data_IF_878582754866
#
_entry.id   IF_878582754866
#
_cell.length_a   1.000
_cell.length_b   1.000
_cell.length_c   1.000
_cell.angle_alpha   90.00
_cell.angle_beta   90.00
_cell.angle_gamma   90.00
#
_symmetry.space_group_name_H-M   'P 1'
#
loop_
_entity.id
_entity.type
_entity.pdbx_description
1 polymer ?
#
# COMPACT_ATOMS: atom_id res chain seq x y z
N UNK A 1 -13.82 15.98 -12.29
CA UNK A 1 -12.89 16.54 -10.68
C UNK A 1 -11.80 16.08 -10.65
N UNK A 2 -11.64 14.64 -10.60
CA UNK A 2 -10.28 13.87 -10.38
C UNK A 2 -9.44 13.85 -12.26
N UNK A 3 -10.22 13.83 -13.02
CA UNK A 3 -9.70 13.70 -14.24
C UNK A 3 -9.23 14.80 -14.77
N UNK A 4 -10.27 16.41 -14.67
CA UNK A 4 -9.71 17.29 -14.93
C UNK A 4 -8.43 18.03 -14.12
N UNK A 5 -8.32 17.58 -13.08
CA UNK A 5 -7.02 17.99 -12.05
C UNK A 5 -6.31 17.48 -12.52
N UNK A 6 -6.50 15.96 -12.93
CA UNK A 6 -4.92 15.52 -13.91
C UNK A 6 -4.93 16.30 -14.97
N UNK A 7 -5.63 16.31 -15.93
CA UNK A 7 -5.37 17.06 -17.48
C UNK A 7 -4.79 18.49 -16.93
N UNK A 8 -5.50 19.17 -15.98
CA UNK A 8 -4.34 20.24 -15.92
C UNK A 8 -3.13 20.62 -15.10
N UNK A 9 -3.31 19.30 -14.31
CA UNK A 9 -1.80 19.62 -13.87
C UNK A 9 -0.41 19.00 -14.96
N UNK A 10 -1.21 18.29 -15.81
CA UNK A 10 -0.49 17.74 -17.14
C UNK A 10 0.05 18.74 -18.01
N UNK A 11 -0.83 19.90 -18.54
CA UNK A 11 -0.82 21.17 -18.83
C UNK A 11 0.30 21.52 -18.66
N UNK A 12 -0.25 22.15 -16.80
CA UNK A 12 1.29 22.71 -16.28
C UNK A 12 2.56 21.72 -16.30
N UNK A 13 2.40 21.12 -16.56
CA UNK A 13 3.85 20.41 -17.07
C UNK A 13 4.42 19.19 -15.73
N UNK A 14 3.54 19.39 -14.94
CA UNK A 14 3.74 18.36 -13.83
C UNK A 14 3.40 17.22 -14.12
N UNK A 15 4.45 16.12 -13.80
CA UNK A 15 4.22 14.48 -14.48
C UNK A 15 3.25 13.66 -13.38
N UNK A 16 1.87 13.25 -13.61
CA UNK A 16 1.10 13.22 -12.93
C UNK A 16 0.04 12.19 -13.51
N UNK A 17 -0.23 11.44 -12.39
CA UNK A 17 -1.25 9.98 -13.03
C UNK A 17 -2.07 10.14 -12.15
N UNK A 18 -3.25 9.45 -12.75
CA UNK A 18 -4.61 9.15 -12.14
C UNK A 18 -5.10 7.80 -11.98
N UNK A 19 -5.52 7.46 -10.74
CA UNK A 19 -5.78 6.27 -9.99
C UNK A 19 -7.31 6.39 -9.79
N UNK A 20 -7.80 5.32 -10.19
CA UNK A 20 -9.22 5.10 -10.20
C UNK A 20 -10.08 3.73 -9.83
N UNK A 21 -11.01 3.68 -9.59
CA UNK A 21 -11.66 1.83 -8.99
C UNK A 21 -11.54 1.03 -9.91
N UNK A 22 -11.49 1.27 -10.87
CA UNK A 22 -11.61 0.41 -12.25
C UNK A 22 -10.35 -0.02 -12.81
N UNK A 23 -9.04 0.33 -12.55
CA UNK A 23 -8.06 0.01 -12.83
C UNK A 23 -7.46 -1.35 -12.20
N UNK A 24 -7.00 -2.12 -13.19
CA UNK A 24 -6.69 -3.75 -13.04
C UNK A 24 -6.00 -3.89 -11.98
N UNK A 25 -5.65 -4.99 -11.01
CA UNK A 25 -4.33 -4.69 -9.86
C UNK A 25 -3.37 -4.51 -10.58
N UNK A 26 -3.07 -5.31 -11.47
CA UNK A 26 -1.50 -5.40 -11.76
C UNK A 26 -1.23 -3.82 -12.64
N UNK A 27 -2.24 -3.02 -13.27
CA UNK A 27 -1.66 -1.63 -13.81
C UNK A 27 -1.54 -0.69 -12.29
N UNK A 28 -2.38 -1.11 -11.12
CA UNK A 28 -2.37 -0.05 -9.80
C UNK A 28 -0.74 -0.49 -9.37
N UNK A 29 -0.59 -1.22 -9.25
CA UNK A 29 0.65 -1.57 -8.75
C UNK A 29 1.79 -1.42 -9.51
N UNK A 30 1.78 -1.24 -10.76
CA UNK A 30 2.65 -0.59 -11.85
C UNK A 30 2.69 1.01 -11.23
N UNK A 31 1.57 1.41 -11.28
CA UNK A 31 1.42 2.74 -11.20
C UNK A 31 2.03 3.34 -9.47
N UNK A 32 1.92 2.04 -8.93
CA UNK A 32 2.65 2.42 -7.18
C UNK A 32 4.05 2.39 -7.82
N UNK A 33 4.67 1.23 -7.79
CA UNK A 33 5.80 1.14 -8.40
C UNK A 33 6.60 2.06 -8.92
N UNK A 34 5.65 2.45 -9.89
CA UNK A 34 6.44 3.74 -10.75
C UNK A 34 6.79 5.05 -10.20
N UNK A 35 5.63 5.45 -8.93
CA UNK A 35 5.79 6.45 -8.06
C UNK A 35 6.82 6.48 -7.25
N UNK A 36 6.91 5.47 -6.74
CA UNK A 36 8.48 4.80 -6.03
C UNK A 36 9.49 4.99 -6.65
N UNK A 37 9.52 5.07 -8.00
CA UNK A 37 10.57 5.17 -8.38
C UNK A 37 10.96 6.39 -9.09
N UNK A 38 10.07 7.32 -8.66
CA UNK A 38 10.44 8.97 -9.52
C UNK A 38 9.76 8.85 -11.02
N UNK A 39 9.19 8.03 -11.14
CA UNK A 39 8.96 8.24 -12.98
C UNK A 39 7.61 9.18 -13.12
N UNK A 40 6.80 9.56 -11.89
CA UNK A 40 5.85 10.97 -11.45
C UNK A 40 5.91 11.81 -10.41
N UNK A 41 5.57 12.87 -10.53
CA UNK A 41 5.69 13.07 -9.14
C UNK A 41 4.31 13.35 -8.09
N UNK A 42 3.22 13.29 -8.95
CA UNK A 42 1.96 13.49 -7.66
C UNK A 42 0.78 12.61 -9.09
N UNK A 43 0.45 11.85 -7.20
CA UNK A 43 -1.20 10.19 -7.80
C UNK A 43 -2.37 11.26 -7.33
N UNK A 44 -2.91 11.39 -8.31
CA UNK A 44 -4.57 11.77 -8.13
C UNK A 44 -5.28 11.00 -8.16
N UNK A 45 -6.40 10.96 -6.93
CA UNK A 45 -7.08 9.66 -7.12
C UNK A 45 -8.05 9.99 -6.41
N UNK A 46 -9.05 9.08 -6.15
CA UNK A 46 -10.54 9.02 -5.54
C UNK A 46 -10.69 8.27 -4.44
N UNK A 47 -10.61 8.15 -3.10
CA UNK A 47 -10.30 6.83 -2.53
C UNK A 47 -9.84 5.92 -2.35
N UNK A 48 -8.46 6.44 -2.85
CA UNK A 48 -7.26 5.24 -3.21
C UNK A 48 -6.67 5.31 -1.95
N UNK A 49 -6.60 5.65 -0.87
CA UNK A 49 -5.34 5.87 0.19
C UNK A 49 -5.96 5.45 1.57
N UNK A 50 -7.22 4.48 1.67
CA UNK A 50 -8.16 3.55 2.63
C UNK A 50 -7.31 2.62 2.69
N UNK A 51 -6.91 1.91 1.91
CA UNK A 51 -6.76 0.50 2.01
C UNK A 51 -5.22 -0.09 1.12
N UNK A 52 -4.19 -0.34 2.17
CA UNK A 52 -3.06 -1.31 1.45
C UNK A 52 -1.64 -0.24 0.68
N UNK A 53 -2.05 0.61 0.55
CA UNK A 53 -0.69 1.81 -0.49
C UNK A 53 0.24 2.04 1.15
N UNK A 54 1.17 1.44 0.68
CA UNK A 54 2.63 1.36 1.62
C UNK A 54 3.56 2.14 0.51
N UNK A 55 3.67 3.39 0.68
CA UNK A 55 4.41 4.61 0.23
C UNK A 55 5.44 5.46 1.13
N UNK A 56 6.25 4.93 1.28
CA UNK A 56 7.05 5.66 2.53
C UNK A 56 7.42 7.23 1.43
N UNK A 57 7.74 7.29 0.88
CA UNK A 57 8.49 7.99 -0.47
C UNK A 57 7.42 9.53 -0.39
N UNK A 58 5.96 9.00 -0.39
CA UNK A 58 5.03 10.21 -0.07
C UNK A 58 5.61 11.62 0.76
N UNK A 59 5.75 12.85 0.27
CA UNK A 59 6.35 13.80 1.48
C UNK A 59 4.79 14.78 1.32
N UNK A 60 3.96 14.40 0.41
CA UNK A 60 2.73 15.30 0.89
C UNK A 60 1.53 14.57 0.63
N UNK A 61 0.56 15.03 1.14
CA UNK A 61 -1.16 14.79 1.08
C UNK A 61 -1.84 15.83 0.92
N UNK A 62 -2.71 15.83 -0.09
CA UNK A 62 -3.68 16.88 -0.13
C UNK A 62 -5.06 16.29 -0.39
N UNK A 63 -5.67 16.91 0.52
CA UNK A 63 -7.61 16.29 0.79
C UNK A 63 -8.06 17.86 0.42
N UNK A 64 -8.96 17.29 -0.73
CA UNK A 64 -9.45 18.34 -1.55
C UNK A 64 -10.68 18.29 -0.98
N UNK A 65 -11.75 19.28 -0.90
CA UNK A 65 -13.13 19.19 -0.72
C UNK A 65 -12.79 18.65 1.08
N UNK A 66 -12.34 18.65 2.05
CA UNK A 66 -12.17 18.11 2.94
C UNK A 66 -13.16 18.50 4.30
N UNK A 67 -14.12 19.16 4.31
CA UNK A 67 -15.22 19.94 4.80
C UNK A 67 -16.45 19.25 4.05
N UNK A 68 -16.65 18.11 2.96
CA UNK A 68 -18.03 17.66 2.64
C UNK A 68 -18.09 16.26 3.23
N UNK A 69 -18.68 16.65 4.24
CA UNK A 69 -19.26 15.56 5.07
C UNK A 69 -19.68 14.18 4.20
N UNK A 70 -19.04 12.82 4.84
CA UNK A 70 -19.25 11.93 3.97
C UNK A 70 -18.80 10.70 4.34
N UNK A 71 -19.07 9.69 3.71
CA UNK A 71 -18.20 8.21 4.54
C UNK A 71 -16.66 8.25 3.87
N UNK A 72 -16.62 9.40 3.18
CA UNK A 72 -14.57 9.78 3.13
C UNK A 72 -14.26 10.70 4.06
N UNK A 73 -14.90 11.47 4.74
CA UNK A 73 -14.43 12.70 5.38
C UNK A 73 -15.01 12.56 6.87
N UNK A 74 -15.19 11.18 7.35
CA UNK A 74 -15.09 10.92 8.50
C UNK A 74 -13.57 11.09 9.56
N UNK A 75 -14.12 11.41 10.90
CA UNK A 75 -12.92 11.39 11.80
C UNK A 75 -11.67 10.25 11.10
N UNK A 76 -12.34 9.04 11.51
CA UNK A 76 -10.89 7.87 10.91
C UNK A 76 -10.74 8.14 9.44
N UNK A 77 -11.50 8.27 8.58
CA UNK A 77 -11.03 8.22 7.13
C UNK A 77 -9.73 9.12 7.00
N UNK A 78 -9.87 10.42 7.94
CA UNK A 78 -8.87 11.52 7.76
C UNK A 78 -7.87 11.25 8.68
N UNK A 79 -7.65 10.47 9.61
CA UNK A 79 -6.94 10.52 10.09
C UNK A 79 -5.80 9.18 9.64
N UNK A 80 -6.43 8.43 8.83
CA UNK A 80 -5.77 7.33 8.18
C UNK A 80 -5.33 8.07 6.92
N UNK A 81 -5.64 8.74 6.25
CA UNK A 81 -5.45 9.47 5.29
C UNK A 81 -3.90 10.20 5.44
N UNK A 82 -4.10 11.00 6.65
CA UNK A 82 -2.98 11.68 7.20
C UNK A 82 -1.96 10.75 7.47
N UNK A 83 -2.46 9.62 8.28
CA UNK A 83 -1.30 8.85 8.40
C UNK A 83 -0.41 8.36 7.27
N UNK A 84 -0.84 8.69 5.68
CA UNK A 84 0.10 7.90 4.51
C UNK A 84 1.67 8.96 4.71
N UNK A 85 1.65 10.22 4.92
CA UNK A 85 2.32 11.47 4.95
C UNK A 85 3.31 10.61 6.33
N UNK A 86 2.76 10.29 7.37
CA UNK A 86 3.58 10.16 9.21
C UNK A 86 5.25 9.30 8.45
N UNK A 87 4.95 8.51 7.45
CA UNK A 87 6.36 7.59 7.26
C UNK A 87 7.11 8.46 6.69
N UNK A 88 7.33 9.58 6.30
CA UNK A 88 8.15 10.77 6.01
C UNK A 88 8.37 11.14 7.18
N UNK A 89 9.73 11.75 7.31
CA UNK A 89 10.03 12.68 8.56
C UNK A 89 9.56 14.36 8.11
N UNK A 90 9.73 14.56 6.68
CA UNK A 90 9.41 16.05 6.52
C UNK A 90 7.61 15.89 5.45
N UNK A 91 7.40 14.27 6.16
CA UNK A 91 5.54 14.67 5.51
C UNK A 91 4.57 15.91 5.91
N UNK A 92 4.34 16.38 5.64
CA UNK A 92 3.16 17.68 5.44
C UNK A 92 1.57 16.67 4.89
N UNK A 93 0.44 17.40 5.45
CA UNK A 93 -0.70 17.60 4.89
C UNK A 93 -1.35 18.62 4.89
N UNK A 94 -1.83 19.24 3.71
CA UNK A 94 -2.81 19.76 3.58
C UNK A 94 -4.25 19.65 3.52
N UNK A 95 -5.31 20.29 4.32
CA UNK A 95 -6.63 20.12 3.78
C UNK A 95 -7.34 21.09 2.92
N UNK A 96 -8.10 21.07 1.94
CA UNK A 96 -8.45 21.99 1.31
C UNK A 96 -9.96 22.11 1.66
N UNK A 97 -10.46 22.84 2.25
CA UNK A 97 -11.93 23.32 3.30
C UNK A 97 -12.26 24.71 3.11
N UNK A 98 -13.43 25.22 2.71
CA UNK A 98 -13.98 26.53 3.68
C UNK A 98 -14.20 26.51 4.85
N UNK A 99 -14.89 25.42 5.03
CA UNK A 99 -15.04 25.27 6.73
C UNK A 99 -14.32 24.49 7.22
N UNK A 100 -14.16 24.53 8.88
CA UNK A 100 -13.20 23.36 9.68
C UNK A 100 -14.74 22.50 9.93
N UNK A 101 -14.73 21.51 9.78
CA UNK A 101 -16.29 20.65 10.35
C UNK A 101 -15.45 19.66 11.66
N UNK A 102 -16.52 19.36 12.34
CA UNK A 102 -16.10 18.66 13.52
C UNK A 102 -15.44 17.72 13.36
N UNK A 103 -15.25 16.60 12.46
CA UNK A 103 -14.57 15.53 11.42
C UNK A 103 -13.59 15.72 11.35
N UNK A 104 -12.98 16.86 11.03
CA UNK A 104 -11.51 17.67 10.82
C UNK A 104 -10.53 17.66 11.99
N UNK A 105 -11.90 18.59 12.60
CA UNK A 105 -11.23 19.10 14.26
C UNK A 105 -10.90 18.12 14.77
N UNK A 106 -11.58 17.20 14.93
CA UNK A 106 -11.82 16.10 16.11
C UNK A 106 -9.89 15.39 15.06
N UNK A 107 -10.26 15.12 14.13
CA UNK A 107 -8.77 14.26 13.08
C UNK A 107 -7.40 15.37 13.47
N UNK A 108 -7.28 16.55 13.27
CA UNK A 108 -6.33 17.59 13.57
C UNK A 108 -5.87 17.33 14.76
N UNK A 109 -6.56 17.33 15.85
CA UNK A 109 -6.73 16.96 17.61
C UNK A 109 -5.84 16.38 17.89
N UNK A 110 -6.30 14.43 17.50
CA UNK A 110 -5.59 13.87 17.21
C UNK A 110 -4.43 13.44 16.95
N UNK A 111 -4.37 13.60 15.55
CA UNK A 111 -3.00 13.70 15.13
C UNK A 111 -1.99 14.42 16.08
N UNK A 112 -2.25 16.07 16.29
CA UNK A 112 -1.15 16.56 16.78
C UNK A 112 -0.97 16.03 18.77
N UNK A 113 -2.36 15.53 18.90
CA UNK A 113 -1.72 14.88 20.04
C UNK A 113 -0.87 14.10 19.92
N UNK A 114 -0.80 13.03 19.08
CA UNK A 114 0.41 11.82 18.75
C UNK A 114 1.46 12.35 18.43
N UNK A 115 1.62 13.14 17.83
CA UNK A 115 2.91 13.76 17.39
C UNK A 115 3.31 14.00 18.47
N UNK A 116 2.42 14.81 19.15
CA UNK A 116 3.00 15.63 20.82
C UNK A 116 3.85 14.53 21.66
N UNK A 117 3.46 13.60 21.76
CA UNK A 117 3.92 12.26 22.12
C UNK A 117 4.65 11.66 21.82
N UNK A 118 4.77 11.52 20.37
CA UNK A 118 5.92 10.44 19.86
C UNK A 118 7.48 11.96 19.91
N UNK A 119 7.21 13.05 19.81
CA UNK A 119 8.18 14.21 20.16
C UNK A 119 8.77 13.44 21.28
N UNK A 120 8.08 14.24 22.46
CA UNK A 120 8.73 13.92 23.84
C UNK A 120 9.49 12.28 23.96
N UNK A 121 8.62 11.60 23.58
CA UNK A 121 9.68 10.17 23.88
C UNK A 121 10.65 9.91 22.81
N UNK A 122 10.99 10.38 21.48
CA UNK A 122 11.91 11.10 21.12
C UNK A 122 13.03 11.40 21.47
N UNK A 123 12.66 12.49 22.14
CA UNK A 123 13.62 13.41 23.10
C UNK A 123 14.05 12.89 23.79
N UNK A 124 13.02 12.30 25.08
CA UNK A 124 13.99 11.79 26.30
C UNK A 124 14.24 10.26 26.13
N UNK A 125 14.68 10.11 24.84
CA UNK A 125 15.43 8.52 24.05
C UNK A 125 16.30 9.07 22.91
N UNK A 126 16.51 10.42 22.80
CA UNK A 126 17.76 11.10 21.80
C UNK A 126 17.58 10.37 20.71
N UNK A 127 16.06 9.79 19.89
CA UNK A 127 15.81 9.37 18.87
C UNK A 127 15.57 10.49 17.54
N UNK A 128 16.84 10.58 16.60
CA UNK A 128 15.88 10.68 15.39
C UNK A 128 15.33 11.01 14.47
N UNK A 129 13.94 11.37 14.36
CA UNK A 129 13.05 10.45 13.41
C UNK A 129 13.97 10.24 11.97
N UNK A 130 13.57 9.06 10.92
CA UNK A 130 14.24 9.17 9.68
C UNK A 130 13.22 8.84 8.75
N UNK A 131 13.16 9.06 8.07
CA UNK A 131 12.11 8.99 6.37
C UNK A 131 12.65 7.15 6.72
N UNK A 132 11.19 6.17 6.72
CA UNK A 132 11.27 4.59 6.63
C UNK A 132 11.51 4.61 5.26
N UNK A 133 13.15 3.90 4.76
CA UNK A 133 13.55 3.33 3.35
C UNK A 133 12.89 1.82 3.10
N UNK A 134 11.93 1.81 2.33
CA UNK A 134 11.50 0.42 2.16
C UNK A 134 11.67 -0.03 0.46
N UNK A 135 12.42 -1.20 0.51
CA UNK A 135 13.20 -1.74 -1.25
C UNK A 135 11.60 -1.58 -2.15
N UNK A 136 11.91 -1.82 -3.33
CA UNK A 136 10.61 -1.39 -4.29
C UNK A 136 10.80 -2.84 -4.89
N UNK A 137 10.04 -3.59 -4.34
CA UNK A 137 9.99 -5.27 -4.92
C UNK A 137 9.77 -5.07 -6.18
N UNK A 138 9.65 -6.31 -7.07
CA UNK A 138 9.29 -6.28 -8.67
C UNK A 138 8.29 -7.81 -8.51
N UNK A 139 7.32 -7.32 -8.19
CA UNK A 139 6.41 -8.15 -8.80
C UNK A 139 6.03 -9.03 -9.65
N UNK A 140 6.12 -8.60 -10.76
CA UNK A 140 6.46 -8.41 -12.46
C UNK A 140 7.82 -9.59 -12.56
N UNK A 141 8.83 -9.67 -11.68
CA UNK A 141 9.73 -10.51 -11.97
C UNK A 141 9.48 -11.86 -11.17
N UNK A 142 8.67 -11.67 -10.46
CA UNK A 142 8.51 -13.18 -9.65
C UNK A 142 7.51 -14.19 -10.67
N UNK A 143 6.96 -13.82 -11.24
CA UNK A 143 5.90 -14.03 -12.30
C UNK A 143 6.87 -14.72 -13.35
N UNK A 144 7.68 -13.57 -13.46
CA UNK A 144 9.13 -14.48 -15.04
C UNK A 144 9.89 -15.10 -14.67
N UNK A 145 10.50 -15.00 -13.45
CA UNK A 145 11.39 -15.51 -12.32
C UNK A 145 11.03 -16.66 -12.08
N UNK A 146 9.34 -17.32 -12.05
CA UNK A 146 9.26 -18.98 -11.38
C UNK A 146 9.11 -19.76 -13.10
N UNK A 147 9.36 -18.57 -14.44
CA UNK A 147 9.39 -18.87 -15.14
C UNK A 147 10.94 -19.20 -16.07
N UNK A 148 11.90 -18.68 -15.19
CA UNK A 148 13.52 -18.68 -15.72
C UNK A 148 14.66 -19.29 -14.58
N UNK A 149 14.30 -19.23 -13.71
CA UNK A 149 15.21 -20.47 -12.20
C UNK A 149 14.43 -21.00 -11.69
N UNK A 150 15.21 -22.07 -12.31
CA UNK A 150 15.19 -23.85 -11.80
C UNK A 150 16.49 -23.89 -11.06
N UNK A 151 17.43 -22.65 -10.17
CA UNK A 151 18.12 -22.55 -9.51
C UNK A 151 17.72 -21.43 -8.19
N UNK A 152 17.91 -22.35 -6.75
CA UNK A 152 17.74 -21.82 -5.35
C UNK A 152 16.80 -21.11 -4.76
N UNK A 153 16.06 -21.53 -3.93
CA UNK A 153 14.66 -21.22 -3.60
C UNK A 153 14.83 -20.21 -2.05
N UNK A 154 14.70 -18.83 -2.55
CA UNK A 154 14.03 -18.25 -1.83
C UNK A 154 13.60 -17.00 -2.16
N UNK A 155 11.93 -17.25 -2.24
CA UNK A 155 10.80 -16.40 -2.47
C UNK A 155 10.31 -15.73 -1.50
N UNK A 156 10.85 -14.59 -1.18
CA UNK A 156 10.61 -13.85 0.41
C UNK A 156 9.32 -12.66 -1.09
N UNK A 157 8.07 -13.08 -0.80
CA UNK A 157 6.99 -12.96 -1.42
C UNK A 157 6.47 -12.12 -0.32
N UNK A 158 5.81 -10.70 -0.45
CA UNK A 158 5.12 -9.63 0.19
C UNK A 158 4.07 -10.09 -0.20
N UNK A 159 2.99 -11.32 0.60
CA UNK A 159 2.04 -11.72 0.62
C UNK A 159 0.52 -10.61 1.47
N UNK A 160 1.16 -9.90 1.98
CA UNK A 160 0.12 -8.83 2.75
C UNK A 160 -0.65 -7.82 1.91
N UNK A 161 0.35 -7.72 0.74
CA UNK A 161 -0.25 -6.27 -0.44
C UNK A 161 -1.31 -7.10 -1.44
N UNK A 162 -1.18 -8.51 -1.79
CA UNK A 162 -2.00 -9.32 -2.59
C UNK A 162 -3.69 -9.38 -2.15
N UNK A 163 -4.49 -9.51 -3.21
CA UNK A 163 -5.79 -9.40 -3.33
C UNK A 163 -5.84 -11.08 -3.40
N UNK A 164 -7.22 -11.33 -2.35
CA UNK A 164 -7.50 -12.98 -2.10
C UNK A 164 -7.18 -13.59 -3.66
N UNK A 165 -7.75 -13.31 -4.49
CA UNK A 165 -7.93 -13.73 -5.71
C UNK A 165 -6.54 -14.38 -6.31
N UNK A 166 -5.37 -12.98 -6.09
CA UNK A 166 -3.87 -13.40 -6.52
C UNK A 166 -3.34 -13.83 -5.78
N UNK A 167 -3.46 -14.16 -4.92
CA UNK A 167 -2.75 -14.91 -3.93
C UNK A 167 -3.80 -16.39 -3.77
N UNK A 168 -4.69 -16.96 -4.39
CA UNK A 168 -5.63 -18.34 -4.61
C UNK A 168 -4.49 -18.29 -5.92
N UNK A 169 -4.72 -17.49 -7.00
CA UNK A 169 -3.38 -17.86 -8.38
C UNK A 169 -2.47 -18.21 -7.94
N UNK A 170 -1.30 -17.56 -6.82
CA UNK A 170 0.10 -17.67 -6.71
C UNK A 170 -0.11 -19.07 -5.70
N UNK A 171 -1.34 -19.30 -4.78
CA UNK A 171 -1.36 -20.88 -4.62
C UNK A 171 -1.22 -22.17 -5.05
N UNK A 172 -2.40 -21.82 -6.27
CA UNK A 172 -2.18 -22.89 -7.22
C UNK A 172 -1.05 -23.32 -8.43
N UNK A 173 -0.01 -22.41 -8.08
CA UNK A 173 0.92 -22.13 -9.05
C UNK A 173 2.28 -22.91 -8.21
N UNK A 174 2.07 -22.83 -6.92
CA UNK A 174 2.93 -23.29 -5.97
C UNK A 174 2.69 -24.57 -6.00
N UNK A 175 1.01 -24.67 -6.10
CA UNK A 175 0.78 -26.28 -6.13
C UNK A 175 1.39 -26.95 -6.84
N UNK A 176 1.58 -26.34 -8.44
CA UNK A 176 1.49 -27.13 -9.72
C UNK A 176 3.18 -27.65 -10.07
N UNK A 177 3.74 -26.73 -8.76
CA UNK A 177 5.28 -27.08 -9.19
C UNK A 177 5.63 -27.84 -7.90
N UNK A 178 5.18 -27.77 -6.95
CA UNK A 178 4.99 -28.48 -5.23
C UNK A 178 5.34 -30.27 -6.03
N UNK A 179 3.86 -30.28 -6.75
CA UNK A 179 3.53 -31.80 -7.68
C UNK A 179 4.16 -31.76 -8.89
N UNK A 180 5.28 -31.40 -9.21
CA UNK A 180 6.16 -31.48 -9.80
C UNK A 180 7.74 -31.65 -9.28
N UNK A 181 8.19 -30.83 -8.57
CA UNK A 181 8.88 -31.35 -7.52
C UNK A 181 8.85 -32.77 -7.26
N UNK A 182 7.80 -32.80 -6.61
CA UNK A 182 7.20 -34.58 -5.94
C UNK A 182 7.67 -35.66 -7.01
N UNK A 183 7.01 -35.35 -7.83
CA UNK A 183 7.04 -36.27 -9.49
C UNK A 183 8.63 -36.46 -9.81
N UNK A 184 9.10 -35.37 -9.61
CA UNK A 184 11.25 -35.55 -10.11
C UNK A 184 11.74 -36.18 -8.66
N UNK A 185 10.97 -36.91 -7.87
CA UNK A 185 11.67 -37.12 -6.65
C UNK A 185 12.76 -35.87 -5.50
N UNK A 186 12.60 -35.28 -5.96
CA UNK A 186 13.14 -33.75 -5.13
C UNK A 186 12.00 -33.24 -4.04
N UNK A 187 12.32 -33.84 -2.82
CA UNK A 187 11.32 -34.07 -1.82
C UNK A 187 12.07 -32.44 -0.78
N UNK A 188 13.02 -31.91 -1.11
CA UNK A 188 13.21 -31.11 -0.10
C UNK A 188 12.56 -30.02 -1.01
N UNK A 189 12.65 -29.72 -2.25
CA UNK A 189 12.17 -28.76 -3.08
C UNK A 189 10.74 -28.51 -2.84
N UNK A 190 9.61 -30.01 -2.58
CA UNK A 190 8.56 -30.08 -2.98
C UNK A 190 8.32 -29.95 -0.89
N UNK A 191 9.20 -30.12 -0.10
CA UNK A 191 8.47 -29.36 1.44
C UNK A 191 8.40 -28.19 1.47
N UNK A 192 9.50 -27.39 0.73
CA UNK A 192 9.65 -26.20 1.06
C UNK A 192 8.17 -25.14 0.20
N UNK A 193 7.98 -25.96 -0.61
CA UNK A 193 6.86 -25.56 -1.55
C UNK A 193 5.46 -25.73 -0.58
N UNK A 194 5.15 -27.04 -0.26
CA UNK A 194 4.45 -27.57 0.76
C UNK A 194 4.62 -26.48 2.16
N UNK A 195 5.37 -25.97 2.19
CA UNK A 195 5.29 -24.98 3.59
C UNK A 195 5.22 -23.32 3.22
N UNK A 196 5.52 -23.15 2.18
CA UNK A 196 4.83 -21.60 1.74
C UNK A 196 3.56 -21.92 1.13
N UNK A 197 3.05 -22.85 1.42
CA UNK A 197 1.41 -23.09 0.34
C UNK A 197 0.74 -22.72 1.86
N UNK A 198 1.03 -23.88 3.15
CA UNK A 198 0.74 -23.50 4.18
C UNK A 198 0.60 -22.04 4.62
N UNK A 199 1.46 -21.11 4.42
CA UNK A 199 1.57 -19.32 5.05
C UNK A 199 0.60 -19.17 4.49
N UNK A 200 0.58 -19.22 2.46
CA UNK A 200 -0.33 -18.71 1.94
C UNK A 200 -1.76 -18.61 2.37
N UNK A 201 -1.91 -20.03 2.72
CA UNK A 201 -3.25 -19.88 3.34
C UNK A 201 -3.89 -19.34 4.68
N UNK A 202 -3.32 -19.40 5.56
CA UNK A 202 -2.59 -18.86 6.67
C UNK A 202 -3.52 -17.38 6.29
N UNK A 203 -2.84 -16.34 5.60
CA UNK A 203 -3.18 -15.11 5.24
C UNK A 203 -4.46 -15.13 4.74
N UNK A 204 -4.88 -15.91 3.52
CA UNK A 204 -5.72 -15.97 2.81
C UNK A 204 -6.76 -16.40 3.88
N UNK A 205 -7.07 -17.03 4.89
CA UNK A 205 -7.98 -17.07 6.30
C UNK A 205 -7.70 -16.21 7.47
N UNK A 206 -6.81 -15.60 7.18
CA UNK A 206 -6.86 -14.22 7.87
C UNK A 206 -7.73 -13.19 7.23
N UNK A 207 -7.14 -13.04 5.81
CA UNK A 207 -8.35 -11.66 5.04
C UNK A 207 -9.18 -12.16 4.90
N UNK A 208 -10.19 -13.51 5.03
CA UNK A 208 -11.40 -13.71 4.82
C UNK A 208 -11.99 -13.20 6.35
N UNK A 209 -11.44 -13.78 7.64
CA UNK A 209 -11.97 -13.50 8.71
C UNK A 209 -11.78 -11.58 8.80
N UNK A 210 -10.94 -10.97 8.70
CA UNK A 210 -10.83 -9.95 9.00
C UNK A 210 -12.56 -8.75 8.12
N UNK A 211 -12.67 -9.61 6.68
CA UNK A 211 -13.45 -8.92 5.75
C UNK A 211 -15.07 -9.13 6.69
N UNK A 212 -14.97 -10.81 7.45
CA UNK A 212 -16.58 -10.95 7.72
C UNK A 212 -16.97 -10.14 9.15
N UNK A 213 -15.46 -9.56 9.78
CA UNK A 213 -15.91 -8.61 11.32
C UNK A 213 -16.23 -7.20 11.13
N UNK A 214 -16.26 -6.88 9.75
CA UNK A 214 -17.05 -5.60 9.27
C UNK A 214 -18.19 -5.42 8.88
N UNK A 215 -18.74 -6.47 8.77
CA UNK A 215 -20.52 -6.11 8.29
C UNK A 215 -21.66 -5.85 9.61
#
# INVERSE_FOLDING_TARGET
MAEDLTDYLKEVGIRVKYLHADIDTLERQKIIRDMRLDGFDVLVGINLLREGLDIPEISLVAILDADKEGFLRTETSLIQTIGRAARNADGHVIMYADTITESMEKAISETERRRKIQQEYNEVHGITPQTIKKAVRDLISISKAAEADNSNGRLDVDYESMSIKDLEKVKKQIEKNMRKAAAELDFEQAAMLRDKMIEINKYIYCLLYTSDAAD
#
